data_IF_703402888519
#
_entry.id   IF_703402888519
#
_cell.length_a   1.000
_cell.length_b   1.000
_cell.length_c   1.000
_cell.angle_alpha   90.00
_cell.angle_beta   90.00
_cell.angle_gamma   90.00
#
_symmetry.space_group_name_H-M   'P 1'
#
loop_
_entity.id
_entity.type
_entity.pdbx_description
1 polymer ?
#
# COMPACT_ATOMS: atom_id res chain seq x y z
N UNK A 1 -16.05 -16.57 -35.02
CA UNK A 1 -14.65 -16.53 -34.43
C UNK A 1 -14.21 -15.33 -35.29
N UNK A 2 -13.45 -14.58 -34.80
CA UNK A 2 -12.95 -13.72 -35.37
C UNK A 2 -11.35 -13.44 -34.86
N UNK A 3 -10.17 -13.57 -34.75
CA UNK A 3 -8.65 -14.13 -34.72
C UNK A 3 -8.48 -11.68 -34.89
N UNK A 4 -7.81 -11.35 -34.53
CA UNK A 4 -7.33 -10.24 -35.04
C UNK A 4 -5.64 -10.51 -34.62
N UNK A 5 -4.71 -10.28 -35.62
CA UNK A 5 -3.48 -10.71 -35.66
C UNK A 5 -2.84 -9.24 -35.64
N UNK A 6 -1.39 -9.00 -34.72
CA UNK A 6 -0.71 -8.34 -34.75
C UNK A 6 -0.39 -6.95 -33.88
N UNK A 7 -0.02 -7.06 -32.90
CA UNK A 7 0.32 -6.16 -32.21
C UNK A 7 2.01 -6.60 -31.44
N UNK A 8 3.00 -6.01 -32.67
CA UNK A 8 3.94 -5.64 -32.91
C UNK A 8 3.95 -4.02 -32.56
N UNK A 9 4.30 -3.25 -31.36
CA UNK A 9 4.75 -2.29 -31.07
C UNK A 9 5.49 -2.05 -30.01
N UNK A 10 6.75 -2.32 -30.48
CA UNK A 10 8.22 -1.65 -30.16
C UNK A 10 8.21 -0.77 -28.04
N UNK A 11 7.91 -1.10 -27.35
CA UNK A 11 8.93 -0.61 -26.39
C UNK A 11 8.77 1.23 -26.02
N UNK A 12 8.33 2.14 -26.05
CA UNK A 12 8.25 3.27 -24.93
C UNK A 12 7.45 2.78 -23.63
N UNK A 13 7.93 3.31 -22.73
CA UNK A 13 7.19 3.42 -21.59
C UNK A 13 5.94 2.25 -21.31
N UNK A 14 6.58 1.67 -20.11
CA UNK A 14 5.85 -0.12 -19.27
C UNK A 14 5.10 0.80 -18.29
N UNK A 15 4.22 1.59 -19.00
CA UNK A 15 2.69 1.62 -17.72
C UNK A 15 2.34 0.39 -18.03
N UNK A 16 2.71 -0.30 -17.38
CA UNK A 16 1.98 -1.87 -16.79
C UNK A 16 0.41 -1.67 -16.88
N UNK A 17 0.09 -2.15 -17.71
CA UNK A 17 -1.64 -1.79 -18.04
C UNK A 17 -1.86 -3.03 -16.52
N UNK A 18 -2.68 -2.57 -15.71
CA UNK A 18 -2.87 -2.68 -14.51
C UNK A 18 -4.35 -3.95 -14.92
N UNK A 19 -4.79 -5.21 -14.56
CA UNK A 19 -5.42 -5.60 -14.60
C UNK A 19 -6.70 -4.77 -13.80
N UNK A 20 -8.13 -5.06 -14.71
CA UNK A 20 -9.44 -4.56 -14.45
C UNK A 20 -9.34 -4.71 -12.52
N UNK A 21 -9.16 -3.92 -12.09
CA UNK A 21 -9.65 -4.04 -10.27
C UNK A 21 -11.04 -3.30 -10.15
N UNK A 22 -11.99 -4.13 -9.11
CA UNK A 22 -13.22 -4.05 -8.74
C UNK A 22 -13.37 -3.03 -7.85
N UNK A 23 -11.92 -1.85 -7.72
CA UNK A 23 -11.83 -0.77 -6.50
C UNK A 23 -12.93 -0.11 -7.05
N UNK A 24 -14.01 0.67 -6.19
CA UNK A 24 -14.92 1.37 -6.31
C UNK A 24 -14.52 3.03 -6.26
N UNK A 25 -13.02 3.29 -6.20
CA UNK A 25 -12.40 4.20 -6.00
C UNK A 25 -11.47 4.35 -7.00
N UNK A 26 -11.41 6.01 -7.57
CA UNK A 26 -10.96 6.17 -8.53
C UNK A 26 -9.96 6.91 -8.45
N UNK A 27 -8.88 7.73 -8.86
CA UNK A 27 -8.38 9.08 -9.14
C UNK A 27 -8.84 10.30 -9.03
N UNK A 28 -9.11 11.17 -8.61
CA UNK A 28 -9.89 12.37 -8.21
C UNK A 28 -11.14 12.11 -7.74
N UNK A 29 -11.30 11.08 -6.86
CA UNK A 29 -12.66 11.26 -5.82
C UNK A 29 -12.28 11.59 -4.53
N UNK A 30 -13.25 12.25 -3.99
CA UNK A 30 -13.08 12.99 -2.98
C UNK A 30 -14.21 12.54 -2.07
N UNK A 31 -13.77 12.68 -0.53
CA UNK A 31 -14.78 12.49 0.54
C UNK A 31 -14.16 13.51 1.58
N UNK A 32 -14.82 12.69 2.88
CA UNK A 32 -14.46 13.76 4.39
C UNK A 32 -14.27 12.55 5.05
N UNK A 33 -12.98 12.95 5.18
CA UNK A 33 -12.70 11.71 7.19
C UNK A 33 -12.64 13.42 8.12
N UNK A 34 -13.11 12.75 9.29
CA UNK A 34 -13.52 13.67 10.37
C UNK A 34 -13.60 15.23 10.25
N UNK A 35 -14.69 15.25 9.16
CA UNK A 35 -15.31 16.38 8.68
C UNK A 35 -14.49 16.92 8.00
N UNK A 36 -13.41 16.90 7.42
CA UNK A 36 -12.54 17.34 6.76
C UNK A 36 -12.01 16.53 5.34
N UNK A 37 -12.62 17.53 4.11
CA UNK A 37 -12.24 16.87 3.29
C UNK A 37 -11.03 16.34 2.47
N UNK A 38 -10.86 15.65 1.69
CA UNK A 38 -9.72 14.72 0.95
C UNK A 38 -10.18 14.71 -0.43
N UNK A 39 -8.86 14.36 -1.55
CA UNK A 39 -9.16 14.07 -2.58
C UNK A 39 -8.06 13.02 -3.57
N UNK A 40 -8.64 11.33 -3.64
CA UNK A 40 -7.80 10.75 -3.99
C UNK A 40 -6.33 11.24 -4.91
N UNK A 41 -5.40 11.10 -4.59
CA UNK A 41 -3.78 12.11 -5.83
C UNK A 41 -3.61 11.01 -6.47
N UNK A 42 -3.20 10.33 -5.62
CA UNK A 42 -2.55 8.49 -6.42
C UNK A 42 -2.89 7.20 -6.09
N UNK A 43 -2.41 6.14 -6.94
CA UNK A 43 -2.64 4.81 -6.07
C UNK A 43 -1.27 3.64 -6.68
N UNK A 44 -1.15 3.28 -5.65
CA UNK A 44 -0.27 1.60 -5.77
C UNK A 44 -1.26 0.54 -5.59
N UNK A 45 -0.91 -0.25 -6.71
CA UNK A 45 -1.40 -1.54 -6.89
C UNK A 45 -0.41 -2.82 -6.28
N UNK A 46 -0.96 -3.21 -5.08
CA UNK A 46 0.06 -4.62 -4.43
C UNK A 46 -0.12 -5.78 -4.66
N UNK A 47 0.63 -6.62 -5.16
CA UNK A 47 0.34 -7.68 -5.14
C UNK A 47 1.19 -8.61 -4.40
N UNK A 48 0.38 -9.86 -3.89
CA UNK A 48 1.05 -10.60 -3.21
C UNK A 48 0.94 -12.24 -3.70
N UNK A 49 0.69 -13.34 -3.33
CA UNK A 49 1.16 -14.58 -3.64
C UNK A 49 -0.92 -15.32 -4.06
N UNK A 50 -1.32 -14.75 -3.13
CA UNK A 50 -2.58 -15.23 -3.30
C UNK A 50 -3.70 -14.14 -3.68
N UNK A 51 -3.33 -12.87 -3.43
CA UNK A 51 -4.47 -12.03 -3.67
C UNK A 51 -3.39 -10.36 -4.10
N UNK A 52 -4.21 -9.32 -4.23
CA UNK A 52 -4.17 -7.78 -4.45
C UNK A 52 -4.80 -6.99 -3.61
N UNK A 53 -3.84 -5.78 -3.13
CA UNK A 53 -4.68 -4.98 -2.25
C UNK A 53 -4.37 -3.31 -2.80
N UNK A 54 -5.03 -2.41 -3.03
CA UNK A 54 -4.97 -1.03 -3.24
C UNK A 54 -4.46 -0.17 -2.04
N UNK A 55 -3.32 0.83 -2.00
CA UNK A 55 -2.98 1.98 -1.69
C UNK A 55 -3.71 3.13 -2.12
N UNK A 56 -4.31 3.77 -1.93
CA UNK A 56 -5.00 5.24 -2.43
C UNK A 56 -3.80 6.47 -1.15
N UNK A 57 -3.24 7.14 -2.17
CA UNK A 57 -3.03 8.20 -1.67
C UNK A 57 -3.36 9.65 -1.87
N UNK A 58 -3.83 9.90 -0.41
CA UNK A 58 -5.03 11.74 0.01
C UNK A 58 -3.79 12.66 0.06
N UNK A 59 -4.80 13.74 -0.40
CA UNK A 59 -4.65 15.01 0.06
C UNK A 59 -5.67 15.66 0.56
N UNK A 60 -5.09 15.80 2.06
CA UNK A 60 -6.61 16.51 3.12
C UNK A 60 -6.51 18.10 2.60
N UNK A 61 -8.06 18.65 2.65
CA UNK A 61 -7.99 19.95 2.53
C UNK A 61 -7.09 21.42 2.99
N UNK A 62 -6.72 20.39 4.19
CA UNK A 62 -5.52 21.12 5.39
C UNK A 62 -4.12 21.00 4.60
N UNK A 63 -3.23 19.66 3.71
CA UNK A 63 -2.26 20.04 3.21
C UNK A 63 -1.91 18.82 3.95
N UNK A 64 -2.41 17.99 4.66
CA UNK A 64 -2.33 16.83 5.16
C UNK A 64 -2.17 15.53 4.13
N UNK A 65 -1.53 14.84 4.31
CA UNK A 65 -1.18 13.30 3.17
C UNK A 65 -1.21 12.21 4.04
N UNK A 66 -2.05 11.22 3.28
CA UNK A 66 -2.17 10.05 3.97
C UNK A 66 -2.10 8.68 3.15
N UNK A 67 -3.28 7.60 3.57
CA UNK A 67 -3.49 6.69 2.24
C UNK A 67 -4.30 5.72 2.78
N UNK A 68 -4.90 5.49 1.77
CA UNK A 68 -6.59 4.05 2.05
C UNK A 68 -5.75 3.04 1.67
N UNK A 69 -5.80 2.19 2.64
CA UNK A 69 -5.50 0.69 2.27
C UNK A 69 -7.11 0.13 1.82
N UNK A 70 -7.44 -0.18 0.67
CA UNK A 70 -7.87 -0.96 0.32
C UNK A 70 -7.56 -2.58 0.31
N UNK A 71 -8.32 -3.61 1.13
CA UNK A 71 -7.91 -4.91 0.94
C UNK A 71 -9.50 -5.68 1.48
N UNK A 72 -9.82 -6.74 1.06
CA UNK A 72 -10.91 -7.40 1.08
C UNK A 72 -12.77 -7.03 1.33
N UNK A 73 -12.55 -5.63 0.63
CA UNK A 73 -13.70 -4.74 0.79
C UNK A 73 -13.99 -4.20 2.15
N UNK A 74 -12.68 -4.59 3.11
CA UNK A 74 -12.59 -3.51 3.94
C UNK A 74 -11.63 -2.29 3.75
N UNK A 75 -11.72 -0.84 4.74
CA UNK A 75 -11.01 0.10 4.54
C UNK A 75 -10.38 0.88 5.26
N UNK A 76 -8.65 1.42 5.34
CA UNK A 76 -8.42 1.80 6.28
C UNK A 76 -7.67 2.83 6.05
N UNK A 77 -7.53 3.51 6.58
CA UNK A 77 -7.11 5.38 6.48
C UNK A 77 -5.47 5.40 7.14
N UNK A 78 -4.48 5.90 7.31
CA UNK A 78 -3.35 6.05 7.57
C UNK A 78 -2.66 7.24 7.48
N UNK A 79 -2.30 8.42 8.28
CA UNK A 79 -1.55 9.91 7.87
C UNK A 79 -0.21 9.15 8.35
N UNK A 80 0.73 10.46 8.34
CA UNK A 80 2.27 10.33 8.60
C UNK A 80 2.22 10.44 10.22
N UNK A 81 2.98 10.37 10.73
CA UNK A 81 2.88 10.60 12.22
C UNK A 81 3.76 12.11 12.22
N UNK A 82 3.11 13.16 12.74
CA UNK A 82 3.94 14.49 12.71
C UNK A 82 5.30 14.49 14.15
N UNK A 83 6.47 14.62 13.65
CA UNK A 83 7.61 14.63 14.67
C UNK A 83 8.22 13.15 15.05
N UNK A 84 8.97 13.10 15.91
CA UNK A 84 9.47 11.62 15.98
C UNK A 84 9.24 10.26 15.91
N UNK A 85 9.14 9.18 15.50
CA UNK A 85 8.85 7.94 15.95
C UNK A 85 8.95 7.49 17.63
N UNK A 86 7.97 7.21 17.86
CA UNK A 86 7.93 6.85 19.25
C UNK A 86 8.74 5.66 19.28
N UNK A 87 9.70 5.15 20.20
CA UNK A 87 10.81 4.37 20.57
C UNK A 87 10.48 3.17 20.21
N UNK A 88 9.20 2.79 20.75
CA UNK A 88 8.67 1.29 20.44
C UNK A 88 8.21 0.84 19.06
N UNK A 89 7.73 2.11 18.05
CA UNK A 89 7.72 1.92 16.99
C UNK A 89 9.13 1.82 16.29
N UNK A 90 10.27 2.45 16.43
CA UNK A 90 11.15 2.65 16.26
C UNK A 90 12.03 0.44 16.47
N UNK A 91 11.86 0.82 17.42
CA UNK A 91 12.51 -0.82 17.70
C UNK A 91 11.58 -1.48 17.14
N UNK A 92 10.04 -1.69 16.54
CA UNK A 92 9.07 -2.83 15.87
C UNK A 92 9.38 -3.16 14.59
N UNK A 93 9.67 -1.09 14.18
CA UNK A 93 10.42 -1.25 12.53
C UNK A 93 11.47 -2.02 12.56
N UNK A 94 12.55 -1.83 12.95
CA UNK A 94 14.26 -2.41 13.16
C UNK A 94 14.07 -3.82 13.00
N UNK A 95 12.91 -4.33 13.88
CA UNK A 95 12.60 -6.00 14.22
C UNK A 95 12.33 -6.68 12.97
N UNK A 96 10.79 -5.86 12.36
CA UNK A 96 10.39 -6.07 11.03
C UNK A 96 11.27 -6.03 9.77
N UNK A 97 11.82 -5.28 9.74
CA UNK A 97 12.55 -4.72 8.87
C UNK A 97 13.91 -6.03 8.86
N UNK A 98 14.93 -6.56 10.04
CA UNK A 98 15.30 -7.75 9.83
C UNK A 98 14.82 -8.83 9.26
N UNK A 99 14.02 -8.99 9.43
CA UNK A 99 12.76 -10.29 9.03
C UNK A 99 12.68 -9.91 7.45
N UNK A 100 12.65 -9.09 5.98
CA UNK A 100 12.87 -8.32 5.17
C UNK A 100 14.31 -8.11 4.88
N UNK A 101 15.34 -8.12 5.30
CA UNK A 101 16.56 -8.34 4.97
C UNK A 101 17.90 -9.09 5.06
N UNK A 102 17.41 -9.97 6.03
CA UNK A 102 18.24 -10.87 6.80
C UNK A 102 18.79 -12.25 6.11
N UNK A 103 18.33 -12.32 4.88
CA UNK A 103 18.60 -13.45 3.86
C UNK A 103 17.64 -14.85 3.54
N UNK A 104 17.06 -14.44 4.69
CA UNK A 104 16.01 -15.51 5.25
C UNK A 104 15.04 -14.94 4.21
N UNK A 105 14.53 -16.21 3.21
CA UNK A 105 12.75 -15.71 2.73
C UNK A 105 12.12 -15.55 3.41
N UNK A 106 12.05 -14.39 2.84
CA UNK A 106 9.96 -14.28 4.12
C UNK A 106 9.20 -15.16 4.25
N UNK A 107 9.14 -16.33 3.32
CA UNK A 107 8.58 -17.77 3.89
C UNK A 107 9.47 -18.61 5.26
N UNK A 108 10.16 -18.02 5.84
CA UNK A 108 10.80 -18.44 6.86
C UNK A 108 10.21 -17.43 8.04
N UNK A 109 9.57 -16.46 7.57
CA UNK A 109 9.11 -15.38 8.62
C UNK A 109 7.75 -16.50 9.48
N UNK A 110 7.71 -16.63 10.61
CA UNK A 110 6.84 -17.26 11.20
C UNK A 110 6.22 -16.12 12.23
N UNK A 111 4.66 -15.68 12.11
CA UNK A 111 3.81 -14.71 12.78
C UNK A 111 3.63 -15.82 13.59
N UNK A 112 3.71 -14.37 15.28
CA UNK A 112 3.35 -15.42 16.33
C UNK A 112 4.26 -14.47 17.89
N UNK A 113 4.80 -13.88 17.40
CA UNK A 113 5.51 -12.74 17.81
C UNK A 113 4.94 -11.19 18.21
N UNK A 114 5.20 -11.45 19.13
CA UNK A 114 4.78 -9.84 19.58
C UNK A 114 5.64 -8.33 19.33
N UNK A 115 4.77 -7.13 19.34
CA UNK A 115 5.81 -6.04 19.00
C UNK A 115 4.77 -5.11 19.76
N UNK A 116 4.90 -3.98 20.14
CA UNK A 116 4.61 -2.98 21.47
C UNK A 116 4.67 -1.42 19.85
N UNK A 117 3.65 -0.96 19.83
CA UNK A 117 2.78 0.23 18.91
C UNK A 117 2.12 1.04 19.95
N UNK A 118 2.81 2.09 20.17
CA UNK A 118 2.01 3.09 20.57
C UNK A 118 1.57 2.50 22.18
N UNK A 119 2.12 1.58 22.47
CA UNK A 119 1.99 1.58 24.27
C UNK A 119 1.23 0.04 24.01
N UNK A 120 0.81 -0.19 22.74
CA UNK A 120 -0.16 -1.57 22.69
C UNK A 120 0.55 -2.62 22.42
N UNK A 121 0.41 -3.77 23.41
CA UNK A 121 0.97 -4.90 22.56
C UNK A 121 0.25 -6.04 21.55
N UNK A 122 0.65 -5.75 20.36
CA UNK A 122 0.23 -6.43 19.19
C UNK A 122 0.79 -7.95 18.88
N UNK A 123 0.33 -8.31 18.12
CA UNK A 123 0.81 -9.94 17.98
C UNK A 123 0.35 -10.10 16.44
N UNK A 124 1.64 -10.03 15.54
CA UNK A 124 1.32 -10.66 14.76
C UNK A 124 0.97 -11.79 14.15
N UNK A 125 -0.50 -11.84 13.14
CA UNK A 125 -0.66 -13.00 12.95
C UNK A 125 -1.07 -13.66 11.46
N UNK A 126 -0.17 -12.72 10.24
CA UNK A 126 0.11 -12.72 9.22
C UNK A 126 1.45 -12.14 8.86
N UNK A 127 1.93 -12.49 7.85
CA UNK A 127 3.18 -11.81 6.87
C UNK A 127 3.01 -12.64 5.71
N UNK A 128 3.26 -11.58 4.89
CA UNK A 128 2.97 -11.48 3.31
C UNK A 128 4.22 -10.98 2.76
N UNK A 129 4.62 -11.94 1.50
CA UNK A 129 5.84 -11.05 0.66
C UNK A 129 4.91 -10.27 -0.59
N UNK A 130 4.95 -9.19 -0.27
CA UNK A 130 3.92 -8.30 -1.62
C UNK A 130 5.30 -7.72 -2.63
N UNK A 131 4.71 -7.31 -3.74
CA UNK A 131 5.02 -6.52 -4.39
C UNK A 131 4.42 -5.52 -5.06
N UNK A 132 4.86 -4.33 -5.30
CA UNK A 132 4.50 -3.00 -6.40
C UNK A 132 4.23 -3.45 -7.59
N UNK A 133 2.97 -4.01 -7.93
CA UNK A 133 2.80 -4.24 -9.59
C UNK A 133 2.92 -3.24 -10.02
N UNK A 134 2.05 -2.34 -9.86
CA UNK A 134 1.99 -0.75 -10.71
C UNK A 134 1.89 0.31 -10.07
N UNK A 135 1.80 1.85 -10.26
CA UNK A 135 1.25 2.70 -9.74
C UNK A 135 0.60 3.84 -10.68
N UNK A 136 0.03 4.78 -10.24
CA UNK A 136 -0.77 5.93 -10.89
C UNK A 136 -1.02 6.73 -10.03
N UNK A 137 -0.81 8.52 -10.91
CA UNK A 137 -1.45 9.54 -10.12
C UNK A 137 0.22 10.04 -9.59
N UNK A 138 -0.23 11.07 -8.82
CA UNK A 138 0.72 11.85 -7.67
C UNK A 138 1.28 10.66 -6.41
N UNK A 139 2.60 10.83 -6.14
CA UNK A 139 3.20 9.96 -5.23
C UNK A 139 4.37 10.42 -4.47
N UNK A 140 4.64 9.97 -2.99
CA UNK A 140 5.45 10.91 -2.29
C UNK A 140 6.74 10.66 -2.42
N UNK A 141 7.12 9.98 -2.98
CA UNK A 141 8.48 9.51 -3.74
C UNK A 141 9.31 9.46 -5.55
N UNK A 142 9.18 10.55 -5.81
CA UNK A 142 9.17 10.85 -7.11
C UNK A 142 11.40 10.67 -7.23
#
# INVERSE_FOLDING_TARGET
MVVRTDVDVKSIGVMAALPDDMSPLQLGSGGYFEQQPFTLIGRLKIGWRDGLWNEWHLLMADGRRGWIGEAQGSFSISFELEGPLPRDVEVTLDHCHGLLTSGKPAAEARPGFAVQLGGTTLRAVDIKLATCLGSEGELPFA
#
